data_IF_555456219398
#
_entry.id   IF_555456219398
#
_cell.length_a   1.000
_cell.length_b   1.000
_cell.length_c   1.000
_cell.angle_alpha   90.00
_cell.angle_beta   90.00
_cell.angle_gamma   90.00
#
_symmetry.space_group_name_H-M   'P 1'
#
loop_
_entity.id
_entity.type
_entity.pdbx_description
1 polymer ?
#
# COMPACT_ATOMS: atom_id res chain seq x y z
N UNK A 1 45.90 54.99 -20.29
CA UNK A 1 45.21 54.88 -19.88
C UNK A 1 43.70 54.34 -20.22
N UNK A 2 43.38 54.39 -21.52
CA UNK A 2 42.51 54.46 -22.18
C UNK A 2 42.48 52.95 -22.97
N UNK A 3 43.65 52.43 -23.11
CA UNK A 3 43.44 50.65 -23.58
C UNK A 3 42.97 49.75 -22.13
N UNK A 4 43.84 50.20 -21.02
CA UNK A 4 43.42 49.34 -19.62
C UNK A 4 42.32 49.22 -19.29
N UNK A 5 41.15 50.50 -19.56
CA UNK A 5 39.56 50.08 -19.35
C UNK A 5 38.93 49.51 -20.13
N UNK A 6 39.59 49.89 -21.41
CA UNK A 6 38.84 49.05 -22.60
C UNK A 6 39.27 47.09 -22.46
N UNK A 7 39.80 46.83 -21.90
CA UNK A 7 40.19 45.35 -21.54
C UNK A 7 39.51 44.97 -20.40
N UNK A 8 39.34 45.67 -19.07
CA UNK A 8 38.63 45.43 -18.17
C UNK A 8 37.27 45.60 -18.73
N UNK A 9 36.79 46.39 -18.93
CA UNK A 9 35.50 46.39 -19.71
C UNK A 9 34.80 44.86 -20.30
N UNK A 10 35.79 45.20 -21.18
CA UNK A 10 35.33 43.76 -21.92
C UNK A 10 35.19 42.06 -21.22
N UNK A 11 36.38 42.20 -20.37
CA UNK A 11 36.15 40.96 -19.27
C UNK A 11 35.23 41.08 -18.54
N UNK A 12 35.00 41.76 -18.07
CA UNK A 12 33.35 42.54 -17.03
C UNK A 12 32.00 41.58 -17.90
N UNK A 13 31.83 41.76 -19.33
CA UNK A 13 31.34 41.56 -20.11
C UNK A 13 30.79 40.21 -20.32
N UNK A 14 32.37 39.42 -20.69
CA UNK A 14 32.44 38.16 -21.33
C UNK A 14 32.24 37.46 -20.15
N UNK A 15 32.71 37.02 -19.29
CA UNK A 15 32.15 36.59 -17.96
C UNK A 15 30.47 36.44 -17.41
N UNK A 16 30.02 37.50 -17.33
CA UNK A 16 28.71 37.79 -16.76
C UNK A 16 27.85 36.63 -18.36
N UNK A 17 28.39 37.43 -19.42
CA UNK A 17 27.36 36.68 -20.22
C UNK A 17 27.70 35.22 -20.26
N UNK A 18 29.20 34.54 -20.31
CA UNK A 18 29.19 32.93 -20.16
C UNK A 18 28.17 32.63 -18.84
N UNK A 19 28.10 32.77 -17.27
CA UNK A 19 27.51 32.67 -16.17
C UNK A 19 25.88 33.13 -16.48
N UNK A 20 25.28 34.27 -17.32
CA UNK A 20 24.17 34.11 -17.51
C UNK A 20 23.74 33.14 -18.67
N UNK A 21 24.35 32.78 -20.14
CA UNK A 21 24.13 31.39 -20.66
C UNK A 21 24.28 30.04 -20.19
N UNK A 22 25.23 30.03 -19.26
CA UNK A 22 25.35 27.99 -19.09
C UNK A 22 24.40 28.50 -17.87
N UNK A 23 24.30 29.46 -17.11
CA UNK A 23 22.73 29.07 -15.63
C UNK A 23 21.41 29.31 -16.41
N UNK A 24 21.40 30.26 -17.59
CA UNK A 24 19.90 29.58 -18.23
C UNK A 24 19.89 28.21 -18.69
N UNK A 25 20.98 27.57 -19.21
CA UNK A 25 20.95 26.62 -19.90
C UNK A 25 20.20 25.36 -18.68
N UNK A 26 21.29 25.23 -17.78
CA UNK A 26 20.90 24.49 -16.42
C UNK A 26 19.69 24.62 -16.08
N UNK A 27 18.93 25.84 -15.94
CA UNK A 27 17.69 26.27 -15.62
C UNK A 27 16.86 25.39 -15.94
N UNK A 28 16.91 25.51 -17.60
CA UNK A 28 15.85 25.29 -18.52
C UNK A 28 15.85 23.42 -18.47
N UNK A 29 17.25 23.20 -18.55
CA UNK A 29 17.28 21.52 -18.56
C UNK A 29 16.56 20.92 -16.69
N UNK A 30 16.81 21.65 -16.17
CA UNK A 30 16.10 21.44 -14.85
C UNK A 30 14.44 21.68 -14.43
N UNK A 31 14.26 22.43 -15.21
CA UNK A 31 12.75 22.35 -15.57
C UNK A 31 12.20 21.55 -16.17
N UNK A 32 12.87 20.89 -16.94
CA UNK A 32 11.98 19.98 -17.88
C UNK A 32 12.19 18.38 -16.95
N UNK A 33 13.29 18.42 -16.02
CA UNK A 33 13.73 17.41 -15.43
C UNK A 33 12.68 17.59 -13.89
N UNK A 34 12.25 18.62 -13.48
CA UNK A 34 11.10 18.85 -13.18
C UNK A 34 9.85 18.28 -13.18
N UNK A 35 9.31 18.74 -14.44
CA UNK A 35 8.35 18.16 -15.19
C UNK A 35 8.52 16.93 -15.07
N UNK A 36 9.50 16.48 -15.98
CA UNK A 36 9.54 14.78 -15.77
C UNK A 36 9.03 13.98 -14.61
N UNK A 37 9.98 14.79 -13.31
CA UNK A 37 9.59 14.04 -12.19
C UNK A 37 8.20 13.99 -11.67
N UNK A 38 7.62 15.38 -11.78
CA UNK A 38 6.36 15.37 -11.11
C UNK A 38 5.34 14.51 -12.33
N UNK A 39 5.36 14.33 -13.26
CA UNK A 39 4.78 13.40 -13.79
C UNK A 39 4.48 12.03 -13.81
N UNK A 40 6.24 11.80 -13.72
CA UNK A 40 6.32 10.28 -13.04
C UNK A 40 5.87 10.18 -11.57
N UNK A 41 5.98 11.20 -10.69
CA UNK A 41 4.62 11.22 -9.63
C UNK A 41 3.67 10.59 -9.39
N UNK A 42 2.74 11.60 -10.35
CA UNK A 42 1.70 11.40 -9.99
C UNK A 42 1.12 10.14 -10.72
N UNK A 43 2.11 9.61 -12.33
CA UNK A 43 1.37 7.95 -12.34
C UNK A 43 1.72 7.04 -11.51
N UNK A 44 3.33 6.99 -10.71
CA UNK A 44 3.01 5.91 -9.40
C UNK A 44 1.91 6.09 -8.26
N UNK A 45 1.44 7.84 -8.01
CA UNK A 45 0.74 7.67 -7.49
C UNK A 45 -0.92 7.29 -7.60
N UNK A 46 -0.90 7.14 -8.76
CA UNK A 46 -2.20 6.37 -9.81
C UNK A 46 -1.98 5.27 -9.59
N UNK A 47 -1.33 4.63 -9.93
CA UNK A 47 -0.74 3.16 -9.58
C UNK A 47 -1.08 2.31 -8.08
N UNK A 48 -0.36 3.42 -7.26
CA UNK A 48 -0.55 3.11 -5.66
C UNK A 48 -2.38 2.86 -5.41
N UNK A 49 -3.08 3.88 -5.70
CA UNK A 49 -4.40 4.39 -5.84
C UNK A 49 -5.29 3.19 -6.19
N UNK A 50 -4.73 2.43 -7.31
CA UNK A 50 -5.62 1.39 -7.70
C UNK A 50 -5.14 0.10 -6.79
N UNK A 51 -4.13 -0.19 -6.30
CA UNK A 51 -4.12 -1.49 -5.54
C UNK A 51 -4.28 -1.31 -4.37
N UNK A 52 -4.50 -0.04 -3.83
CA UNK A 52 -4.97 0.43 -2.25
C UNK A 52 -6.50 0.00 -2.58
N UNK A 53 -6.70 0.09 -3.69
CA UNK A 53 -8.67 0.06 -3.52
C UNK A 53 -8.80 -1.28 -4.14
N UNK A 54 -8.00 -1.95 -4.78
CA UNK A 54 -8.15 -3.61 -4.70
C UNK A 54 -8.17 -4.20 -3.34
N UNK A 55 -7.03 -3.84 -2.50
CA UNK A 55 -6.61 -4.65 -1.34
C UNK A 55 -7.78 -4.04 -0.65
N UNK A 56 -8.34 -2.56 -0.53
CA UNK A 56 -9.16 -2.38 0.73
C UNK A 56 -10.42 -3.10 0.05
N UNK A 57 -11.10 -3.72 -1.00
CA UNK A 57 -12.32 -4.60 -1.64
C UNK A 57 -11.76 -5.73 -0.83
N UNK A 58 -10.38 -6.27 -1.04
CA UNK A 58 -9.71 -7.23 -0.45
C UNK A 58 -10.44 -7.88 1.39
N UNK A 59 -9.95 -6.73 1.79
CA UNK A 59 -9.96 -6.37 3.89
C UNK A 59 -11.83 -6.28 3.70
N UNK A 60 -12.08 -5.77 2.85
CA UNK A 60 -14.01 -5.36 3.35
C UNK A 60 -14.32 -7.20 2.90
N UNK A 61 -13.67 -7.96 2.22
CA UNK A 61 -14.38 -9.40 2.04
C UNK A 61 -14.04 -10.15 2.65
N UNK A 62 -13.03 -10.14 3.12
CA UNK A 62 -12.57 -10.89 4.63
C UNK A 62 -13.26 -10.87 5.97
N UNK A 63 -13.34 -9.46 5.73
CA UNK A 63 -14.25 -8.96 6.71
C UNK A 63 -15.88 -9.39 6.68
N UNK A 64 -16.36 -9.26 5.66
CA UNK A 64 -17.95 -9.65 5.58
C UNK A 64 -17.65 -11.47 5.51
N UNK A 65 -16.73 -12.45 5.30
CA UNK A 65 -16.71 -13.67 5.35
C UNK A 65 -16.59 -14.02 6.84
N UNK A 66 -15.69 -13.19 7.63
CA UNK A 66 -15.28 -13.30 9.14
C UNK A 66 -16.99 -12.77 10.13
N UNK A 67 -17.64 -12.20 9.54
CA UNK A 67 -18.83 -11.54 10.16
C UNK A 67 -20.01 -12.42 10.01
N UNK A 68 -20.14 -12.79 8.74
CA UNK A 68 -20.99 -14.22 8.62
C UNK A 68 -20.53 -15.37 9.09
N UNK A 69 -19.45 -15.43 9.22
CA UNK A 69 -18.57 -17.08 10.03
C UNK A 69 -18.89 -16.93 11.39
N UNK A 70 -18.83 -15.48 12.08
CA UNK A 70 -19.25 -15.54 13.38
C UNK A 70 -20.69 -15.24 13.79
N UNK A 71 -21.76 -15.30 12.66
CA UNK A 71 -23.25 -15.08 12.54
C UNK A 71 -23.27 -16.45 12.98
N UNK A 72 -23.05 -17.04 11.58
CA UNK A 72 -22.89 -18.45 11.85
C UNK A 72 -23.10 -19.31 12.82
N UNK A 73 -21.74 -19.17 13.74
CA UNK A 73 -21.09 -19.72 15.08
C UNK A 73 -22.24 -19.24 15.69
N UNK A 74 -23.09 -18.04 16.03
CA UNK A 74 -23.51 -17.55 17.36
C UNK A 74 -24.77 -18.61 16.81
N UNK A 75 -25.41 -18.42 15.77
CA UNK A 75 -26.60 -18.98 15.75
C UNK A 75 -26.59 -20.83 15.95
N UNK A 76 -25.42 -21.16 15.42
CA UNK A 76 -25.12 -22.92 15.62
C UNK A 76 -25.17 -23.08 17.08
N UNK A 77 -24.78 -22.08 17.97
CA UNK A 77 -24.49 -21.98 19.43
C UNK A 77 -25.78 -22.09 19.96
N UNK A 78 -27.30 -21.33 19.54
CA UNK A 78 -27.84 -20.99 20.41
C UNK A 78 -28.67 -22.40 19.85
N UNK A 79 -28.45 -23.15 18.31
CA UNK A 79 -29.44 -24.47 18.21
C UNK A 79 -28.90 -25.21 19.22
N UNK A 80 -27.29 -25.98 19.04
CA UNK A 80 -26.88 -26.77 19.93
C UNK A 80 -27.39 -26.39 21.58
N UNK A 81 -27.10 -25.59 22.08
CA UNK A 81 -27.46 -25.54 23.56
C UNK A 81 -28.90 -25.69 23.66
N UNK A 82 -29.59 -25.54 23.02
CA UNK A 82 -31.40 -25.66 22.90
C UNK A 82 -31.40 -27.00 22.48
N UNK A 83 -30.40 -27.90 21.80
CA UNK A 83 -31.08 -28.96 21.57
C UNK A 83 -30.12 -29.62 22.54
N UNK A 84 -29.13 -29.49 23.15
CA UNK A 84 -28.48 -30.01 24.57
C UNK A 84 -29.44 -30.26 25.50
N UNK A 85 -30.17 -28.99 25.52
CA UNK A 85 -30.98 -28.68 26.88
C UNK A 85 -32.66 -29.81 26.61
N UNK A 86 -32.83 -30.07 25.39
CA UNK A 86 -34.32 -30.72 25.00
C UNK A 86 -33.39 -32.14 25.20
N UNK A 87 -32.07 -32.90 24.94
CA UNK A 87 -31.67 -34.46 25.42
C UNK A 87 -31.24 -34.53 26.81
N UNK A 88 -31.21 -33.50 28.03
CA UNK A 88 -31.02 -33.80 29.21
C UNK A 88 -32.84 -33.55 29.72
N UNK A 89 -33.64 -32.90 29.43
CA UNK A 89 -34.86 -32.71 29.96
C UNK A 89 -35.67 -34.15 29.18
N UNK A 90 -34.80 -34.49 28.11
CA UNK A 90 -36.00 -35.80 27.37
C UNK A 90 -37.24 -35.58 26.31
N UNK A 91 -37.67 -34.55 25.75
CA UNK A 91 -38.38 -33.97 25.24
C UNK A 91 -37.70 -34.65 23.70
N UNK A 92 -38.18 -35.64 23.46
CA UNK A 92 -38.42 -36.49 22.37
C UNK A 92 -38.79 -35.87 20.88
N UNK A 93 -39.81 -34.84 21.26
CA UNK A 93 -40.52 -33.80 20.24
C UNK A 93 -39.52 -32.86 19.90
N UNK A 94 -38.53 -32.08 20.44
CA UNK A 94 -37.74 -31.49 20.27
C UNK A 94 -36.38 -31.83 19.81
N UNK A 95 -36.13 -33.00 20.41
CA UNK A 95 -35.02 -33.87 19.59
C UNK A 95 -35.02 -34.45 18.41
N UNK A 96 -36.40 -34.59 18.17
CA UNK A 96 -37.00 -35.01 16.83
C UNK A 96 -36.95 -33.71 15.36
N UNK A 97 -37.25 -32.55 16.28
CA UNK A 97 -37.01 -31.48 15.44
C UNK A 97 -35.77 -31.20 14.97
N UNK A 98 -35.01 -31.01 15.62
CA UNK A 98 -33.16 -29.99 15.20
C UNK A 98 -32.89 -31.44 14.90
N UNK A 99 -33.31 -32.86 14.62
CA UNK A 99 -32.88 -33.80 14.19
C UNK A 99 -32.85 -33.90 12.50
N UNK A 100 -34.67 -33.62 12.16
CA UNK A 100 -34.86 -33.70 11.14
C UNK A 100 -35.32 -32.80 10.16
N UNK A 101 -35.31 -31.43 10.66
CA UNK A 101 -35.63 -30.14 10.15
C UNK A 101 -34.89 -29.38 9.52
N UNK A 102 -33.74 -29.10 10.30
CA UNK A 102 -32.62 -28.59 9.86
C UNK A 102 -31.78 -29.26 8.87
N UNK A 103 -32.22 -28.49 7.48
CA UNK A 103 -31.05 -28.62 6.52
C UNK A 103 -29.67 -28.79 6.04
N UNK A 104 -29.27 -28.52 7.47
CA UNK A 104 -27.91 -27.52 7.86
C UNK A 104 -26.76 -28.91 8.23
N UNK A 105 -25.31 -28.39 8.01
CA UNK A 105 -24.51 -29.16 8.01
C UNK A 105 -24.13 -29.47 9.95
N UNK A 106 -24.92 -28.87 10.59
CA UNK A 106 -25.14 -28.74 11.70
C UNK A 106 -26.03 -29.74 12.40
N UNK A 107 -26.88 -30.23 11.66
CA UNK A 107 -27.87 -31.59 12.21
C UNK A 107 -26.95 -32.80 12.04
N UNK A 108 -25.64 -32.94 11.15
CA UNK A 108 -24.91 -34.15 10.60
C UNK A 108 -24.53 -34.52 12.37
N UNK A 109 -23.73 -32.90 12.67
CA UNK A 109 -22.88 -32.97 13.86
C UNK A 109 -24.15 -33.37 15.31
N UNK A 110 -25.36 -32.89 15.13
CA UNK A 110 -25.98 -32.96 16.55
C UNK A 110 -26.41 -34.81 16.38
N UNK A 111 -26.75 -35.15 15.38
CA UNK A 111 -27.02 -36.21 14.74
C UNK A 111 -25.88 -37.72 15.18
N UNK A 112 -24.42 -37.46 15.21
CA UNK A 112 -23.41 -37.70 15.39
C UNK A 112 -23.35 -37.61 16.82
N UNK A 113 -23.78 -36.42 17.14
CA UNK A 113 -23.47 -36.21 18.70
C UNK A 113 -24.50 -36.93 19.86
N UNK A 114 -25.42 -37.03 19.33
CA UNK A 114 -26.63 -37.81 19.84
C UNK A 114 -26.50 -38.87 19.73
N UNK A 115 -25.78 -39.74 18.79
CA UNK A 115 -25.88 -40.90 18.72
C UNK A 115 -24.35 -41.82 19.49
N UNK A 116 -23.22 -40.71 19.84
CA UNK A 116 -22.76 -41.13 21.06
C UNK A 116 -23.22 -41.45 22.42
N UNK A 117 -24.32 -41.23 22.42
CA UNK A 117 -25.12 -41.27 23.66
C UNK A 117 -24.53 -40.47 24.70
N UNK A 118 -24.27 -39.14 24.98
CA UNK A 118 -23.33 -38.48 25.94
C UNK A 118 -23.94 -38.28 27.34
N UNK A 119 -25.18 -38.62 27.68
CA UNK A 119 -25.67 -38.34 28.77
C UNK A 119 -24.84 -39.91 29.81
N UNK A 120 -24.54 -40.78 29.25
CA UNK A 120 -24.29 -42.25 29.85
C UNK A 120 -22.43 -42.34 29.10
N UNK A 121 -22.07 -41.88 28.54
CA UNK A 121 -20.74 -41.95 27.60
C UNK A 121 -19.63 -40.95 28.06
N UNK A 122 -18.87 -40.81 28.99
CA UNK A 122 -17.84 -39.81 29.55
C UNK A 122 -17.31 -39.59 28.46
N UNK A 123 -17.08 -40.51 27.73
CA UNK A 123 -15.93 -40.41 26.33
C UNK A 123 -16.92 -39.31 25.18
N UNK A 124 -17.69 -39.70 25.59
CA UNK A 124 -18.33 -38.36 24.47
C UNK A 124 -18.26 -36.90 24.59
N UNK A 125 -17.84 -35.95 23.65
CA UNK A 125 -17.42 -34.44 23.61
C UNK A 125 -19.11 -33.81 24.36
N UNK A 126 -18.55 -33.18 25.43
CA UNK A 126 -19.45 -32.43 26.19
C UNK A 126 -20.46 -31.62 25.72
N UNK A 127 -20.37 -31.11 24.22
CA UNK A 127 -21.24 -30.29 23.22
C UNK A 127 -21.44 -30.85 21.88
N UNK A 128 -21.80 -30.50 21.19
CA UNK A 128 -21.85 -30.80 19.76
C UNK A 128 -21.23 -30.07 18.92
N UNK A 129 -20.89 -28.97 19.46
CA UNK A 129 -19.68 -27.89 19.01
C UNK A 129 -18.35 -28.07 19.16
N UNK A 130 -18.05 -29.41 19.91
CA UNK A 130 -16.81 -29.75 20.36
C UNK A 130 -16.38 -31.25 19.49
N UNK A 131 -17.64 -31.59 18.47
CA UNK A 131 -16.88 -32.43 17.60
C UNK A 131 -16.11 -31.93 16.54
N UNK A 132 -15.32 -32.61 16.36
CA UNK A 132 -13.93 -32.96 14.92
C UNK A 132 -14.63 -32.58 13.96
N UNK A 133 -16.11 -32.49 13.49
CA UNK A 133 -16.57 -32.57 12.21
C UNK A 133 -16.80 -30.85 12.12
N UNK A 134 -17.55 -30.20 13.54
CA UNK A 134 -17.77 -28.91 13.59
C UNK A 134 -16.57 -27.81 13.61
N UNK A 135 -15.43 -28.69 14.09
CA UNK A 135 -14.30 -27.34 14.12
C UNK A 135 -13.79 -27.51 12.61
N UNK A 136 -13.99 -28.97 12.10
CA UNK A 136 -13.17 -28.51 10.58
C UNK A 136 -14.32 -27.36 9.66
N UNK A 137 -15.38 -27.45 9.94
CA UNK A 137 -16.29 -26.41 8.88
C UNK A 137 -15.24 -25.46 9.89
N UNK A 138 -15.41 -25.28 10.90
CA UNK A 138 -15.23 -23.61 11.58
C UNK A 138 -13.82 -23.39 10.97
N UNK A 139 -12.87 -24.28 10.96
CA UNK A 139 -11.68 -24.26 10.04
C UNK A 139 -11.54 -23.80 8.92
N UNK A 140 -12.32 -24.63 7.75
CA UNK A 140 -12.22 -24.08 6.69
C UNK A 140 -12.60 -22.72 6.34
N UNK A 141 -13.89 -22.02 7.01
CA UNK A 141 -14.17 -20.67 7.13
C UNK A 141 -12.28 -19.97 7.50
N UNK A 142 -11.90 -19.84 8.71
CA UNK A 142 -10.90 -19.29 8.94
C UNK A 142 -9.78 -19.23 7.82
N UNK A 143 -9.60 -20.28 7.27
CA UNK A 143 -8.82 -20.80 6.47
C UNK A 143 -8.68 -20.02 5.25
N UNK A 144 -10.26 -19.64 4.74
CA UNK A 144 -10.68 -18.83 2.96
C UNK A 144 -10.59 -17.46 3.82
N UNK A 145 -10.85 -17.15 4.81
CA UNK A 145 -10.58 -15.44 5.45
C UNK A 145 -9.19 -15.39 5.15
N UNK A 146 -8.35 -16.24 6.17
CA UNK A 146 -6.70 -16.15 5.99
C UNK A 146 -6.34 -16.08 4.62
N UNK A 147 -6.85 -16.80 3.92
CA UNK A 147 -6.34 -16.78 1.91
C UNK A 147 -6.57 -14.77 1.52
N UNK A 148 -8.30 -14.60 1.81
CA UNK A 148 -8.57 -13.14 1.25
C UNK A 148 -7.48 -12.19 2.27
N UNK A 149 -7.71 -12.16 3.25
CA UNK A 149 -6.43 -11.21 3.81
C UNK A 149 -4.92 -11.06 3.48
N UNK A 150 -4.33 -12.82 3.17
CA UNK A 150 -2.88 -12.56 1.91
C UNK A 150 -2.53 -11.96 1.39
N UNK A 151 -4.10 -12.22 0.21
CA UNK A 151 -4.22 -11.29 -1.20
C UNK A 151 -4.19 -9.78 -0.74
N UNK A 152 -5.38 -9.50 0.25
CA UNK A 152 -4.90 -8.26 0.52
C UNK A 152 -4.15 -7.57 1.05
N UNK A 153 -3.34 -8.04 1.83
CA UNK A 153 -2.32 -7.78 2.09
C UNK A 153 -0.54 -7.47 1.62
N UNK A 154 -0.92 -8.58 0.18
CA UNK A 154 0.32 -8.45 -1.06
C UNK A 154 0.09 -7.21 -1.53
N UNK A 155 -1.10 -7.11 -1.77
CA UNK A 155 -1.32 -6.03 -2.89
C UNK A 155 -1.46 -4.58 -1.83
N UNK A 156 -1.58 -4.49 -1.04
CA UNK A 156 -1.46 -3.37 0.45
C UNK A 156 0.52 -2.79 0.35
N UNK A 157 1.21 -4.43 0.12
CA UNK A 157 2.03 -3.86 0.52
C UNK A 157 3.21 -3.89 -1.33
N UNK A 158 2.55 -4.10 -2.29
CA UNK A 158 2.51 -3.57 -3.59
C UNK A 158 2.82 -2.11 -3.65
N UNK A 159 1.04 -1.59 -3.31
CA UNK A 159 0.51 0.04 -2.95
C UNK A 159 1.86 0.80 -2.43
N UNK A 160 2.09 0.12 -1.35
CA UNK A 160 3.20 0.65 -0.65
C UNK A 160 4.57 0.93 -1.39
N UNK A 161 4.72 0.19 -1.94
CA UNK A 161 6.17 0.15 -2.89
C UNK A 161 5.83 1.44 -4.30
N UNK A 162 4.58 1.67 -4.27
CA UNK A 162 4.04 1.99 -5.67
C UNK A 162 3.98 3.83 -4.94
N UNK A 163 3.67 3.79 -4.03
CA UNK A 163 3.99 4.95 -2.95
C UNK A 163 5.22 5.71 -2.74
N UNK A 164 6.44 4.61 -2.68
CA UNK A 164 7.60 5.04 -1.94
C UNK A 164 8.60 6.00 -3.37
N UNK A 165 8.10 5.23 -4.90
CA UNK A 165 8.16 5.97 -6.05
C UNK A 165 8.10 7.24 -6.20
N UNK A 166 6.51 7.69 -6.05
CA UNK A 166 5.76 8.52 -6.20
C UNK A 166 6.66 9.88 -5.10
N UNK A 167 6.50 9.80 -3.48
CA UNK A 167 7.42 10.59 -2.87
C UNK A 167 8.77 10.82 -3.50
N UNK A 168 9.85 9.31 -3.45
CA UNK A 168 10.91 9.80 -3.80
C UNK A 168 11.12 10.56 -5.31
N UNK A 169 10.00 10.51 -6.25
CA UNK A 169 10.15 11.57 -7.26
C UNK A 169 9.64 12.60 -6.85
N UNK A 170 8.53 13.31 -6.10
CA UNK A 170 8.29 14.31 -5.44
C UNK A 170 9.89 14.91 -4.64
N UNK A 171 10.67 14.06 -4.28
CA UNK A 171 11.81 14.89 -3.29
C UNK A 171 12.91 15.59 -4.95
N UNK A 172 12.98 14.42 -5.30
CA UNK A 172 13.41 15.37 -6.58
C UNK A 172 12.91 16.15 -7.81
N UNK A 173 12.02 16.60 -7.57
CA UNK A 173 11.34 17.93 -7.66
C UNK A 173 11.60 18.94 -7.15
N UNK A 174 11.39 18.60 -5.28
CA UNK A 174 12.02 19.93 -4.68
C UNK A 174 13.14 20.19 -5.12
N UNK A 175 14.14 19.18 -4.92
CA UNK A 175 16.07 19.17 -4.85
C UNK A 175 16.02 19.92 -6.46
N UNK A 176 15.41 19.80 -7.58
CA UNK A 176 15.71 20.49 -8.53
C UNK A 176 15.51 21.57 -8.83
N UNK A 177 14.05 21.87 -8.25
CA UNK A 177 13.69 23.24 -7.45
C UNK A 177 14.61 24.04 -7.09
N UNK A 178 15.33 23.75 -6.01
CA UNK A 178 16.27 24.43 -5.59
C UNK A 178 17.56 24.86 -6.42
N UNK A 179 17.91 23.32 -7.47
CA UNK A 179 19.12 23.77 -8.23
C UNK A 179 18.67 24.92 -9.11
N UNK A 180 17.09 25.17 -9.95
CA UNK A 180 16.74 26.04 -10.49
C UNK A 180 16.72 27.59 -10.14
N UNK A 181 16.39 27.61 -8.72
CA UNK A 181 16.59 28.83 -7.65
C UNK A 181 17.90 29.25 -7.77
N UNK A 182 18.84 28.48 -7.68
CA UNK A 182 20.10 28.42 -7.69
C UNK A 182 20.50 29.25 -8.78
N UNK A 183 20.39 28.85 -9.77
CA UNK A 183 20.83 29.47 -11.45
C UNK A 183 20.04 30.70 -11.46
N UNK A 184 19.04 30.77 -10.89
CA UNK A 184 18.21 32.30 -11.10
C UNK A 184 19.28 32.91 -10.50
N UNK A 185 19.52 32.82 -9.00
CA UNK A 185 20.18 34.04 -8.60
C UNK A 185 21.54 34.08 -8.70
N UNK A 186 22.19 33.01 -9.29
CA UNK A 186 23.58 32.95 -10.05
C UNK A 186 23.99 34.32 -10.61
N UNK A 187 22.91 34.63 -11.61
CA UNK A 187 23.10 35.34 -12.55
C UNK A 187 23.24 36.55 -12.43
N UNK A 188 22.67 37.18 -11.09
CA UNK A 188 22.38 38.60 -10.39
C UNK A 188 23.62 38.90 -9.56
N UNK A 189 24.36 37.88 -9.56
CA UNK A 189 25.80 37.75 -8.71
C UNK A 189 26.64 39.26 -9.03
N UNK A 190 27.26 40.21 -8.62
CA UNK A 190 27.60 41.00 -9.10
C UNK A 190 29.49 40.57 -8.73
N UNK A 191 30.07 39.43 -8.01
CA UNK A 191 30.74 39.18 -7.65
C UNK A 191 31.31 38.12 -8.54
N UNK A 192 32.42 38.19 -9.50
CA UNK A 192 32.83 36.62 -10.54
C UNK A 192 32.73 35.17 -9.92
N UNK A 193 33.71 35.50 -8.59
CA UNK A 193 34.05 34.69 -8.37
C UNK A 193 32.88 33.69 -7.64
N UNK A 194 31.88 34.95 -6.81
CA UNK A 194 30.73 33.74 -5.89
C UNK A 194 29.99 33.56 -7.11
N UNK A 195 29.84 34.07 -7.93
CA UNK A 195 28.91 33.70 -9.16
C UNK A 195 29.31 32.33 -10.02
N UNK A 196 30.78 32.15 -10.04
CA UNK A 196 30.76 30.85 -10.86
C UNK A 196 31.01 29.77 -9.51
N UNK A 197 31.19 30.14 -8.60
CA UNK A 197 31.49 28.66 -7.17
C UNK A 197 29.78 28.21 -7.42
N UNK A 198 28.28 29.60 -7.18
CA UNK A 198 27.41 29.19 -6.93
C UNK A 198 26.93 28.64 -8.33
N UNK A 199 27.39 28.67 -9.62
CA UNK A 199 27.02 27.93 -10.63
C UNK A 199 27.31 26.33 -10.90
N UNK A 200 28.45 26.26 -10.48
CA UNK A 200 29.48 25.20 -10.60
C UNK A 200 29.09 24.31 -8.91
N UNK A 201 28.34 24.59 -7.87
CA UNK A 201 27.82 24.11 -6.56
C UNK A 201 26.17 23.38 -7.13
N UNK A 202 25.88 24.92 -7.93
CA UNK A 202 24.44 24.48 -8.69
C UNK A 202 25.10 22.97 -9.63
N UNK A 203 25.37 23.20 -10.30
CA UNK A 203 25.59 22.26 -11.37
C UNK A 203 26.05 20.74 -10.56
N UNK A 204 26.94 21.02 -9.61
CA UNK A 204 26.92 19.59 -9.25
C UNK A 204 26.14 18.89 -8.72
N UNK A 205 25.37 19.25 -7.86
CA UNK A 205 24.25 18.93 -7.26
C UNK A 205 22.96 18.40 -8.12
N UNK A 206 22.55 19.37 -9.39
CA UNK A 206 22.21 18.58 -10.60
C UNK A 206 22.33 17.70 -10.92
N UNK A 207 23.64 17.22 -10.94
CA UNK A 207 24.48 16.50 -11.93
C UNK A 207 24.30 15.31 -10.92
N UNK A 208 24.88 15.41 -9.80
CA UNK A 208 24.45 14.13 -9.07
C UNK A 208 23.39 13.69 -8.32
N UNK A 209 22.25 14.62 -8.65
CA UNK A 209 20.52 14.01 -8.19
C UNK A 209 20.38 13.52 -9.38
N UNK A 210 21.00 13.88 -10.54
CA UNK A 210 20.39 13.34 -11.78
C UNK A 210 20.99 12.27 -12.11
N UNK A 211 22.16 11.53 -11.57
CA UNK A 211 22.48 10.30 -11.76
C UNK A 211 21.83 9.59 -11.17
N UNK A 212 22.07 10.07 -9.43
CA UNK A 212 21.11 8.71 -8.67
C UNK A 212 19.84 8.39 -9.24
N UNK A 213 18.70 9.62 -9.66
CA UNK A 213 17.49 9.30 -10.32
C UNK A 213 17.13 8.15 -11.35
N UNK A 214 18.50 8.26 -11.87
CA UNK A 214 18.73 7.38 -13.27
C UNK A 214 18.86 6.43 -13.03
N UNK A 215 19.76 5.86 -12.36
CA UNK A 215 20.35 4.68 -11.46
C UNK A 215 19.51 4.47 -10.81
N UNK A 216 18.77 4.77 -9.86
CA UNK A 216 17.78 3.99 -8.70
C UNK A 216 16.21 4.26 -9.16
N UNK A 217 15.76 5.42 -9.90
CA UNK A 217 14.95 5.08 -9.83
C UNK A 217 14.05 4.51 -11.52
N UNK A 218 12.88 3.58 -10.76
CA UNK A 218 11.97 3.00 -11.97
C UNK A 218 11.17 4.10 -12.73
N UNK A 219 10.76 3.82 -13.71
CA UNK A 219 10.08 5.04 -14.66
C UNK A 219 8.49 3.82 -15.03
N UNK A 220 7.42 4.95 -14.63
CA UNK A 220 5.98 3.94 -14.41
C UNK A 220 5.44 3.68 -15.95
N UNK A 221 5.26 2.53 -15.92
CA UNK A 221 4.77 2.12 -17.52
C UNK A 221 3.41 2.62 -17.55
N UNK A 222 2.97 3.44 -18.56
CA UNK A 222 1.63 3.46 -18.95
C UNK A 222 0.59 2.49 -19.53
N UNK A 223 -0.02 1.38 -18.25
CA UNK A 223 -0.76 0.31 -18.53
C UNK A 223 -2.14 1.01 -19.14
N UNK A 224 -2.11 0.52 -20.71
CA UNK A 224 -3.79 1.43 -21.40
C UNK A 224 -4.62 0.30 -20.08
#
# INVERSE_FOLDING_TARGET
MVESTNTANNQVIDWRTRVEVFGTVLLSVASLVVAWCTYQSTLWNGEQDFRMAEANIMYRRAQEITVFAAQQKERDVTIALSFVDAVFENRRDKISYYLHRTNTPLTAVLTDWFNLDPLHNTNAPASPLQMPAYQRVMQASQKSTDSTMRTAEALWQEAKQDNTFSDSYTLFTVIFSIVMFLCGVCTKLTRVKVAYTSLIFAASIFLLTLIILIVTMPVAKITP
#
